data_IF_509415467641
#
_entry.id   IF_509415467641
#
_cell.length_a   1.000
_cell.length_b   1.000
_cell.length_c   1.000
_cell.angle_alpha   90.00
_cell.angle_beta   90.00
_cell.angle_gamma   90.00
#
_symmetry.space_group_name_H-M   'P 1'
#
loop_
_entity.id
_entity.type
_entity.pdbx_description
1 polymer ?
#
# COMPACT_ATOMS: atom_id res chain seq x y z
N UNK A 1 22.17 3.86 62.17
CA UNK A 1 21.25 4.87 61.38
C UNK A 1 21.84 5.02 60.12
N UNK A 2 20.70 4.41 59.29
CA UNK A 2 21.25 4.23 57.63
C UNK A 2 21.35 5.47 57.22
N UNK A 3 22.61 6.00 56.70
CA UNK A 3 22.93 7.03 55.67
C UNK A 3 22.31 7.03 54.35
N UNK A 4 21.62 7.13 54.03
CA UNK A 4 21.14 7.63 52.63
C UNK A 4 21.52 8.60 51.81
N UNK A 5 22.41 7.79 50.95
CA UNK A 5 23.59 9.09 50.13
C UNK A 5 22.80 9.45 49.25
N UNK A 6 22.13 10.30 48.88
CA UNK A 6 21.28 11.20 47.30
C UNK A 6 22.59 10.96 46.17
N UNK A 7 21.90 10.78 44.94
CA UNK A 7 22.88 11.19 43.65
C UNK A 7 23.56 12.13 43.55
N UNK A 8 24.21 12.89 43.41
CA UNK A 8 25.13 13.88 43.04
C UNK A 8 24.95 14.58 41.55
N UNK A 9 25.03 15.63 41.43
CA UNK A 9 24.48 16.13 39.73
C UNK A 9 24.57 16.02 38.72
N UNK A 10 26.19 15.22 39.12
CA UNK A 10 27.08 15.02 37.64
C UNK A 10 26.51 13.46 37.88
N UNK A 11 26.53 12.77 38.82
CA UNK A 11 25.79 10.83 38.29
C UNK A 11 24.31 11.37 37.92
N UNK A 12 23.32 12.42 37.96
CA UNK A 12 21.85 12.66 37.29
C UNK A 12 22.15 12.91 36.35
N UNK A 13 23.30 13.69 35.67
CA UNK A 13 23.72 14.27 34.24
C UNK A 13 24.13 13.11 33.32
N UNK A 14 25.01 12.28 34.14
CA UNK A 14 25.29 10.93 33.36
C UNK A 14 24.45 10.07 33.34
N UNK A 15 23.38 10.07 33.83
CA UNK A 15 22.17 9.22 33.51
C UNK A 15 20.77 9.37 32.56
N UNK A 16 21.07 11.03 32.57
CA UNK A 16 20.22 11.76 31.29
C UNK A 16 20.99 11.59 30.44
N UNK A 17 22.11 11.75 30.00
CA UNK A 17 23.05 11.40 28.78
C UNK A 17 22.73 10.35 28.32
N UNK A 18 23.14 8.86 28.84
CA UNK A 18 23.03 7.67 28.66
C UNK A 18 21.20 7.42 28.01
N UNK A 19 20.55 8.20 28.97
CA UNK A 19 19.46 8.14 28.54
C UNK A 19 18.58 8.98 27.09
N UNK A 20 19.26 9.58 27.16
CA UNK A 20 18.87 10.71 25.84
C UNK A 20 19.53 10.00 24.47
N UNK A 21 21.27 8.95 24.58
CA UNK A 21 21.46 8.66 23.55
C UNK A 21 20.98 7.66 23.21
N UNK A 22 20.16 6.29 24.50
CA UNK A 22 19.63 5.18 24.12
C UNK A 22 18.07 5.76 23.49
N UNK A 23 17.75 6.94 23.64
CA UNK A 23 16.31 7.17 22.45
C UNK A 23 16.85 7.55 21.81
N UNK A 24 17.78 8.05 21.45
CA UNK A 24 18.17 8.51 20.21
C UNK A 24 19.11 7.42 19.27
N UNK A 25 19.20 6.56 19.66
CA UNK A 25 19.33 5.09 18.82
C UNK A 25 17.99 4.20 18.60
N UNK A 26 17.31 4.50 19.05
CA UNK A 26 15.79 3.84 19.54
C UNK A 26 14.94 4.12 17.84
N UNK A 27 14.37 5.57 17.91
CA UNK A 27 14.28 6.33 16.47
C UNK A 27 14.09 5.79 15.34
N UNK A 28 15.36 6.03 14.73
CA UNK A 28 15.55 5.48 13.24
C UNK A 28 15.19 3.88 12.81
N UNK A 29 15.18 3.25 13.60
CA UNK A 29 14.72 1.71 13.81
C UNK A 29 13.36 1.87 13.79
N UNK A 30 12.09 3.13 14.11
CA UNK A 30 10.61 2.13 13.78
C UNK A 30 10.30 3.01 12.51
N UNK A 31 11.14 3.81 11.87
CA UNK A 31 10.79 4.65 10.58
C UNK A 31 10.92 3.18 9.70
N UNK A 32 11.89 2.77 9.51
CA UNK A 32 11.57 2.32 8.10
C UNK A 32 10.55 0.59 8.35
N UNK A 33 10.37 -0.13 9.81
CA UNK A 33 9.47 -0.63 9.89
C UNK A 33 8.51 -0.34 9.64
N UNK A 34 7.79 1.24 9.93
CA UNK A 34 6.70 1.41 9.57
C UNK A 34 6.53 1.60 8.11
N UNK A 35 7.36 2.13 7.50
CA UNK A 35 7.38 2.06 6.03
C UNK A 35 7.09 0.68 5.29
N UNK A 36 7.85 -0.11 5.90
CA UNK A 36 7.70 -1.69 5.60
C UNK A 36 5.97 -2.40 5.34
N UNK A 37 6.05 -1.79 6.47
CA UNK A 37 4.15 -2.45 7.13
C UNK A 37 3.37 -1.44 6.02
N UNK A 38 3.52 -0.17 6.06
CA UNK A 38 2.72 0.30 5.25
C UNK A 38 2.99 0.02 3.76
N UNK A 39 3.63 -0.28 2.81
CA UNK A 39 4.03 -1.25 1.85
C UNK A 39 3.20 -2.37 1.69
N UNK A 40 3.46 -3.21 2.87
CA UNK A 40 2.46 -4.25 2.81
C UNK A 40 1.26 -3.91 3.44
N UNK A 41 0.80 -2.94 3.58
CA UNK A 41 -0.78 -3.30 4.03
C UNK A 41 -1.49 -2.19 2.53
N UNK A 42 -0.94 -1.52 1.82
CA UNK A 42 -1.29 -0.93 0.78
C UNK A 42 -1.42 -2.61 -0.72
N UNK A 43 -0.12 -3.11 -0.90
CA UNK A 43 -0.45 -4.02 -1.40
C UNK A 43 -1.59 -5.44 -1.31
N UNK A 44 -1.67 -5.42 -0.01
CA UNK A 44 -2.50 -6.37 0.30
C UNK A 44 -3.98 -5.40 0.12
N UNK A 45 -4.26 -4.18 0.50
CA UNK A 45 -5.31 -3.97 0.16
C UNK A 45 -5.64 -3.18 -1.53
N UNK A 46 -4.59 -2.92 -2.47
CA UNK A 46 -5.22 -3.42 -3.64
C UNK A 46 -5.57 -5.11 -4.36
N UNK A 47 -4.48 -5.78 -3.85
CA UNK A 47 -4.76 -7.37 -4.30
C UNK A 47 -6.55 -7.24 -3.69
N UNK A 48 -6.93 -6.85 -2.30
CA UNK A 48 -8.22 -7.30 -1.78
C UNK A 48 -9.38 -6.68 -2.95
N UNK A 49 -8.67 -5.11 -2.99
CA UNK A 49 -10.19 -3.97 -4.10
C UNK A 49 -10.35 -5.10 -5.46
N UNK A 50 -8.84 -5.45 -6.13
CA UNK A 50 -9.55 -6.32 -7.48
C UNK A 50 -10.22 -7.48 -7.45
N UNK A 51 -9.56 -8.26 -6.14
CA UNK A 51 -10.81 -9.31 -5.52
C UNK A 51 -11.85 -9.23 -5.56
N UNK A 52 -12.44 -8.19 -4.53
CA UNK A 52 -14.05 -7.36 -4.47
C UNK A 52 -13.85 -7.10 -5.62
N UNK A 53 -13.62 -6.44 -6.93
CA UNK A 53 -14.25 -6.03 -7.97
C UNK A 53 -14.17 -6.80 -8.70
N UNK A 54 -13.75 -8.10 -8.81
CA UNK A 54 -13.90 -9.34 -9.92
C UNK A 54 -15.60 -10.25 -9.27
N UNK A 55 -15.54 -10.04 -7.68
CA UNK A 55 -16.27 -11.06 -7.48
C UNK A 55 -18.12 -9.94 -7.75
N UNK A 56 -18.06 -9.10 -7.13
CA UNK A 56 -19.23 -8.08 -7.61
C UNK A 56 -19.27 -8.44 -9.10
N UNK A 57 -18.26 -7.81 -9.92
CA UNK A 57 -18.55 -7.90 -11.52
C UNK A 57 -19.34 -9.54 -12.00
N UNK A 58 -18.90 -10.28 -11.24
CA UNK A 58 -19.66 -11.67 -11.20
C UNK A 58 -21.27 -12.01 -10.94
N UNK A 59 -21.26 -11.43 -9.63
CA UNK A 59 -22.42 -11.31 -8.82
C UNK A 59 -23.46 -10.08 -9.60
N UNK A 60 -23.52 -9.22 -10.15
CA UNK A 60 -24.31 -8.14 -10.23
C UNK A 60 -24.42 -8.01 -12.06
N UNK A 61 -25.62 -8.19 -13.23
CA UNK A 61 -25.57 -7.96 -14.17
C UNK A 61 -25.59 -6.74 -14.50
N UNK A 62 -25.18 -6.32 -15.57
CA UNK A 62 -25.60 -5.20 -16.22
C UNK A 62 -24.82 -3.73 -15.87
N UNK A 63 -23.73 -4.09 -14.39
CA UNK A 63 -22.50 -3.10 -14.08
C UNK A 63 -21.42 -3.34 -15.08
N UNK A 64 -20.99 -2.09 -15.38
CA UNK A 64 -19.48 -2.12 -15.46
C UNK A 64 -18.49 -1.99 -13.94
N UNK A 65 -17.37 -2.56 -14.26
CA UNK A 65 -16.47 -3.01 -12.89
C UNK A 65 -15.18 -2.46 -14.05
N UNK A 66 -14.33 -1.09 -13.06
CA UNK A 66 -13.90 -1.03 -13.63
C UNK A 66 -12.60 -0.63 -12.25
N UNK A 67 -11.15 -0.36 -12.70
CA UNK A 67 -10.10 -0.29 -11.65
C UNK A 67 -9.10 0.63 -12.12
N UNK A 68 -9.06 2.13 -12.64
CA UNK A 68 -8.45 3.02 -12.74
C UNK A 68 -7.47 3.63 -12.08
N UNK A 69 -6.07 3.72 -12.81
CA UNK A 69 -5.16 4.37 -12.49
C UNK A 69 -4.68 5.64 -12.79
N UNK A 70 -4.36 6.52 -11.76
CA UNK A 70 -4.25 7.78 -11.79
C UNK A 70 -2.85 7.88 -11.35
N UNK A 71 -1.94 8.97 -11.62
CA UNK A 71 -0.29 9.55 -11.50
C UNK A 71 -0.40 8.81 -9.70
N UNK A 72 -1.18 9.13 -8.73
CA UNK A 72 -1.45 9.38 -7.05
C UNK A 72 -2.03 8.13 -6.92
N UNK A 73 -2.83 7.74 -7.09
CA UNK A 73 -4.55 7.09 -6.56
C UNK A 73 -4.60 5.93 -7.91
N UNK A 74 -5.73 5.36 -7.28
CA UNK A 74 -6.71 4.45 -8.09
C UNK A 74 -8.21 4.60 -7.50
N UNK A 75 -9.00 4.35 -8.52
CA UNK A 75 -10.41 4.46 -8.42
C UNK A 75 -11.17 3.10 -8.95
N UNK A 76 -11.93 2.78 -8.13
CA UNK A 76 -12.89 1.66 -8.59
C UNK A 76 -14.22 2.22 -8.44
N UNK A 77 -14.45 2.13 -9.67
CA UNK A 77 -15.70 2.63 -10.49
C UNK A 77 -16.49 0.98 -10.68
N UNK A 78 -17.82 1.37 -10.10
CA UNK A 78 -18.97 0.66 -10.75
C UNK A 78 -20.18 1.64 -11.08
N UNK A 79 -20.95 0.36 -12.20
CA UNK A 79 -22.01 1.26 -12.51
C UNK A 79 -21.73 2.76 -13.40
N UNK A 80 -21.94 3.71 -13.10
CA UNK A 80 -21.88 5.14 -13.23
C UNK A 80 -20.99 6.09 -12.74
N UNK A 81 -20.05 6.44 -13.40
CA UNK A 81 -18.72 7.27 -13.08
C UNK A 81 -18.81 7.89 -11.77
N UNK A 82 -20.06 8.25 -11.20
CA UNK A 82 -20.12 9.11 -10.35
C UNK A 82 -19.76 8.18 -8.64
N UNK A 83 -19.68 7.17 -8.59
CA UNK A 83 -19.37 6.09 -7.32
C UNK A 83 -18.39 6.08 -7.19
N UNK A 84 -17.33 6.65 -7.67
CA UNK A 84 -16.31 5.93 -7.91
C UNK A 84 -15.58 6.35 -6.36
N UNK A 85 -14.96 5.12 -5.67
CA UNK A 85 -14.32 4.94 -4.42
C UNK A 85 -12.93 5.40 -4.95
N UNK A 86 -11.98 6.49 -4.29
CA UNK A 86 -10.72 6.75 -4.35
C UNK A 86 -9.98 6.29 -3.34
N UNK A 87 -8.60 5.38 -3.62
CA UNK A 87 -7.92 5.13 -2.91
C UNK A 87 -6.18 5.43 -3.49
N UNK A 88 -6.29 6.82 -2.50
CA UNK A 88 -4.84 7.10 -2.86
C UNK A 88 -3.55 6.18 -2.50
N UNK A 89 -2.15 6.56 -3.21
CA UNK A 89 -1.06 5.78 -2.97
C UNK A 89 -0.02 6.50 -1.84
N UNK A 90 0.55 5.60 -1.41
CA UNK A 90 1.35 5.73 -0.26
C UNK A 90 2.34 7.33 -0.16
N UNK A 91 2.83 7.81 0.34
CA UNK A 91 3.78 8.85 0.13
C UNK A 91 5.14 8.62 -0.71
N UNK A 92 5.51 9.23 -1.95
CA UNK A 92 6.38 9.25 -2.83
C UNK A 92 6.35 7.63 -3.33
N UNK A 93 5.15 6.79 -4.04
CA UNK A 93 4.27 5.56 -4.68
C UNK A 93 3.36 6.63 -5.64
N UNK A 94 4.17 6.17 -6.98
CA UNK A 94 3.76 6.36 -8.79
C UNK A 94 3.17 5.45 -9.54
N UNK A 95 2.09 5.75 -9.85
CA UNK A 95 1.70 5.00 -11.62
C UNK A 95 2.79 5.13 -12.40
N UNK A 96 3.76 4.24 -13.16
CA UNK A 96 4.39 5.01 -13.83
C UNK A 96 4.83 4.37 -15.44
N UNK A 97 3.88 2.80 -15.50
CA UNK A 97 4.21 2.31 -16.90
C UNK A 97 2.36 1.82 -17.56
N UNK A 98 2.38 2.35 -18.59
CA UNK A 98 1.32 1.94 -19.65
C UNK A 98 2.18 0.81 -20.56
N UNK A 99 0.94 -0.52 -20.95
CA UNK A 99 0.08 0.43 -22.30
C UNK A 99 -1.31 0.61 -22.05
N UNK A 100 -1.50 0.94 -20.60
CA UNK A 100 -3.09 0.83 -19.78
C UNK A 100 -3.16 1.52 -18.55
N UNK A 101 -3.91 2.12 -18.04
CA UNK A 101 -4.06 2.92 -17.17
C UNK A 101 -5.38 1.86 -16.36
N UNK A 102 -6.17 1.04 -17.28
CA UNK A 102 -7.27 0.50 -15.99
C UNK A 102 -7.82 -0.62 -16.52
N UNK A 103 -8.61 -1.41 -15.43
CA UNK A 103 -8.34 -3.00 -15.74
C UNK A 103 -10.35 -3.01 -15.38
N UNK A 104 -10.62 -3.23 -16.86
CA UNK A 104 -12.02 -3.82 -16.95
C UNK A 104 -12.49 -4.90 -16.75
N UNK A 105 -13.78 -5.46 -15.94
CA UNK A 105 -14.02 -6.80 -15.61
C UNK A 105 -15.25 -7.08 -16.20
N UNK A 106 -15.66 -8.11 -16.98
CA UNK A 106 -16.73 -8.28 -17.38
C UNK A 106 -18.28 -9.48 -16.47
N UNK A 107 -18.91 -9.09 -17.48
CA UNK A 107 -20.28 -9.50 -16.44
C UNK A 107 -20.69 -11.00 -15.72
N UNK A 108 -19.31 -11.48 -16.09
CA UNK A 108 -19.04 -12.81 -15.36
C UNK A 108 -17.33 -13.14 -14.48
N UNK A 109 -16.64 -11.57 -14.21
CA UNK A 109 -16.01 -11.59 -13.62
C UNK A 109 -14.54 -11.66 -13.90
N UNK A 110 -13.94 -12.16 -15.51
CA UNK A 110 -13.33 -12.66 -16.08
C UNK A 110 -11.96 -10.44 -15.96
N UNK A 111 -11.28 -10.52 -16.72
CA UNK A 111 -10.23 -9.68 -17.31
C UNK A 111 -10.90 -9.01 -18.45
N UNK A 112 -11.23 -8.56 -18.96
CA UNK A 112 -10.99 -7.69 -20.66
C UNK A 112 -9.95 -7.70 -21.78
N UNK A 113 -8.64 -7.38 -20.38
CA UNK A 113 -8.07 -7.13 -21.36
C UNK A 113 -6.82 -7.59 -20.60
N UNK A 114 -5.84 -8.50 -21.10
CA UNK A 114 -4.99 -8.98 -20.37
C UNK A 114 -3.65 -7.41 -20.39
N UNK A 115 -2.62 -7.57 -19.57
CA UNK A 115 -1.28 -6.77 -19.26
C UNK A 115 -0.85 -6.28 -18.14
N UNK A 116 0.33 -6.06 -18.06
CA UNK A 116 0.49 -5.12 -16.58
C UNK A 116 0.83 -3.34 -16.36
N UNK A 117 0.88 -3.20 -15.12
CA UNK A 117 0.35 -2.16 -14.34
C UNK A 117 2.42 -2.22 -13.55
N UNK A 118 2.37 -1.25 -14.20
CA UNK A 118 4.15 -0.37 -12.80
C UNK A 118 3.51 0.12 -12.13
N UNK A 119 3.86 0.36 -10.51
CA UNK A 119 3.51 1.21 -9.67
C UNK A 119 5.29 1.14 -8.93
N UNK A 120 5.39 2.68 -8.62
CA UNK A 120 7.13 2.68 -8.06
C UNK A 120 6.50 3.12 -6.91
N UNK A 121 7.34 2.43 -5.87
CA UNK A 121 7.56 2.84 -4.50
C UNK A 121 9.27 3.47 -4.44
N UNK A 122 9.20 4.37 -3.61
CA UNK A 122 9.88 4.92 -2.86
C UNK A 122 11.60 4.22 -3.15
N UNK A 123 11.79 3.11 -2.96
CA UNK A 123 12.97 2.10 -3.55
C UNK A 123 12.91 0.94 -4.43
N UNK A 124 11.53 0.71 -5.09
CA UNK A 124 11.23 -0.19 -5.37
C UNK A 124 10.05 -0.41 -6.55
N UNK A 125 10.10 -1.10 -7.47
CA UNK A 125 8.84 -1.75 -8.32
C UNK A 125 8.24 -2.30 -8.63
N UNK A 126 6.64 -2.20 -8.39
CA UNK A 126 5.97 -3.16 -8.58
C UNK A 126 4.82 -3.75 -9.65
N UNK A 127 5.03 -4.44 -9.95
CA UNK A 127 4.34 -4.90 -11.42
C UNK A 127 3.17 -6.24 -11.12
N UNK A 128 2.39 -4.66 -11.18
CA UNK A 128 0.48 -5.94 -11.41
C UNK A 128 0.38 -6.42 -12.82
N UNK A 129 0.62 -7.82 -12.83
CA UNK A 129 0.21 -8.79 -14.04
C UNK A 129 -1.26 -9.40 -13.84
N UNK A 130 -1.85 -8.80 -14.93
CA UNK A 130 -3.73 -9.00 -15.43
C UNK A 130 -3.80 -9.94 -16.49
N UNK A 131 -3.94 -11.19 -16.32
CA UNK A 131 -3.91 -12.24 -17.38
C UNK A 131 -5.44 -12.21 -17.45
N UNK A 132 -5.51 -12.66 -18.95
CA UNK A 132 -6.70 -13.14 -19.48
C UNK A 132 -7.89 -14.44 -18.62
N UNK A 133 -8.76 -14.01 -18.33
CA UNK A 133 -10.13 -15.38 -17.73
C UNK A 133 -10.07 -14.94 -16.58
N UNK A 134 -10.53 -15.81 -15.35
CA UNK A 134 -10.86 -15.72 -13.64
C UNK A 134 -9.37 -15.76 -13.05
N UNK A 135 -9.42 -14.78 -11.86
CA UNK A 135 -8.63 -14.94 -10.71
C UNK A 135 -7.24 -14.87 -11.11
N UNK A 136 -6.70 -14.86 -12.95
CA UNK A 136 -5.20 -15.00 -12.91
C UNK A 136 -4.48 -13.43 -12.56
N UNK A 137 -4.51 -13.09 -11.70
CA UNK A 137 -2.94 -11.84 -10.93
C UNK A 137 -2.50 -11.92 -10.44
N UNK A 138 -1.57 -11.31 -10.34
CA UNK A 138 -0.18 -11.37 -9.15
C UNK A 138 0.20 -10.17 -9.42
N UNK A 139 0.91 -10.10 -8.26
CA UNK A 139 2.02 -8.71 -8.07
C UNK A 139 3.21 -8.93 -7.58
N UNK A 140 4.64 -8.98 -8.54
CA UNK A 140 5.69 -9.03 -8.49
C UNK A 140 6.22 -7.91 -8.09
N UNK A 141 7.58 -8.08 -7.27
CA UNK A 141 8.48 -7.03 -7.05
C UNK A 141 9.76 -7.55 -8.20
N UNK A 142 10.01 -6.39 -8.83
CA UNK A 142 10.87 -6.13 -9.56
C UNK A 142 12.36 -5.93 -9.02
#
# INVERSE_FOLDING_TARGET
>A
MKQNNGFTLIELLIVLSILSILLLLSTPLNISSLEKQQEKQFLKTLESDILYIQAMASSTLNNFYIIRFREDSYELIQGIEKDAEIRRFPPGWKFIRKPFNEISFSANGTIKKAGSISISAKNDVYIAVFMLGKGRFYIAKQ
#
